data_IF_555445604092
#
_entry.id   IF_555445604092
#
_cell.length_a   1.000
_cell.length_b   1.000
_cell.length_c   1.000
_cell.angle_alpha   90.00
_cell.angle_beta   90.00
_cell.angle_gamma   90.00
#
_symmetry.space_group_name_H-M   'P 1'
#
loop_
_entity.id
_entity.type
_entity.pdbx_description
1 polymer ?
#
# COMPACT_ATOMS: atom_id res chain seq x y z
N UNK A 1 11.44 -11.28 19.85
CA UNK A 1 10.47 -11.89 20.09
C UNK A 1 9.97 -13.03 19.15
N UNK A 2 10.52 -12.69 17.65
CA UNK A 2 10.98 -14.31 17.02
C UNK A 2 12.30 -14.42 17.08
N UNK A 3 13.23 -14.10 17.91
CA UNK A 3 14.58 -14.40 17.80
C UNK A 3 14.80 -15.38 19.35
N UNK A 4 13.54 -14.99 20.40
CA UNK A 4 13.30 -15.97 21.52
C UNK A 4 12.68 -17.24 21.50
N UNK A 5 12.47 -17.80 20.37
CA UNK A 5 11.98 -19.16 19.43
C UNK A 5 12.78 -19.68 19.58
N UNK A 6 12.36 -21.43 19.84
CA UNK A 6 13.47 -22.42 19.73
C UNK A 6 13.97 -22.48 18.32
N UNK A 7 15.02 -22.67 17.93
CA UNK A 7 15.48 -23.23 17.13
C UNK A 7 14.32 -24.03 15.91
N UNK A 8 14.27 -25.12 16.35
CA UNK A 8 13.30 -26.25 15.82
C UNK A 8 12.17 -25.16 14.67
N UNK A 9 11.50 -24.11 16.09
CA UNK A 9 10.33 -23.24 15.49
C UNK A 9 10.96 -22.49 14.16
N UNK A 10 12.34 -21.56 14.34
CA UNK A 10 12.81 -20.74 13.95
C UNK A 10 12.89 -21.62 12.19
N UNK A 11 13.67 -22.81 12.31
CA UNK A 11 13.57 -23.86 10.99
C UNK A 11 12.60 -23.78 10.26
N UNK A 12 11.57 -24.24 11.23
CA UNK A 12 10.42 -24.31 10.26
C UNK A 12 9.74 -22.98 9.52
N UNK A 13 9.75 -21.99 10.20
CA UNK A 13 8.92 -20.51 9.97
C UNK A 13 10.02 -20.21 8.54
N UNK A 14 12.03 -20.32 8.65
CA UNK A 14 12.92 -20.29 7.62
C UNK A 14 12.24 -21.40 6.23
N UNK A 15 11.33 -21.84 6.54
CA UNK A 15 10.79 -23.19 5.48
C UNK A 15 9.83 -22.96 5.42
N UNK A 16 8.39 -23.08 5.68
CA UNK A 16 7.23 -22.67 5.43
C UNK A 16 6.54 -21.60 5.69
N UNK A 17 7.55 -20.82 5.56
CA UNK A 17 7.34 -19.25 6.15
C UNK A 17 6.38 -18.83 7.69
N UNK A 18 6.38 -17.77 8.14
CA UNK A 18 6.04 -17.60 9.68
C UNK A 18 4.42 -16.67 9.59
N UNK A 19 3.92 -17.13 8.52
CA UNK A 19 2.83 -16.09 7.84
C UNK A 19 1.71 -16.10 9.16
N UNK A 20 0.87 -16.87 10.01
CA UNK A 20 0.15 -16.82 10.72
C UNK A 20 0.66 -15.86 12.19
N UNK A 21 2.45 -15.51 12.51
CA UNK A 21 2.79 -15.35 12.86
C UNK A 21 3.32 -13.62 12.47
N UNK A 22 2.29 -13.26 11.43
CA UNK A 22 3.24 -11.92 11.09
C UNK A 22 1.94 -11.45 11.00
N UNK A 23 2.16 -9.84 11.04
CA UNK A 23 1.40 -8.73 11.29
C UNK A 23 0.49 -8.23 9.73
N UNK A 24 -0.39 -7.45 9.49
CA UNK A 24 -1.00 -7.72 8.23
C UNK A 24 -0.09 -6.87 7.07
N UNK A 25 0.44 -5.91 7.52
CA UNK A 25 1.23 -5.08 6.74
C UNK A 25 2.73 -6.00 6.58
N UNK A 26 3.53 -7.08 7.09
CA UNK A 26 4.74 -8.01 7.37
C UNK A 26 4.10 -9.17 5.81
N UNK A 27 2.74 -9.07 6.27
CA UNK A 27 2.46 -10.58 5.37
C UNK A 27 2.37 -10.20 3.70
N UNK A 28 1.58 -8.35 3.45
CA UNK A 28 1.36 -7.94 1.95
C UNK A 28 3.43 -7.20 1.84
N UNK A 29 3.93 -6.74 2.43
CA UNK A 29 4.99 -5.56 2.36
C UNK A 29 6.57 -6.22 2.61
N UNK A 30 6.15 -7.52 3.29
CA UNK A 30 7.11 -9.07 3.43
C UNK A 30 7.83 -8.18 4.58
N UNK A 31 8.71 -9.05 5.19
CA UNK A 31 9.47 -9.24 6.36
C UNK A 31 10.87 -9.90 6.31
N UNK A 32 11.93 -10.15 7.65
CA UNK A 32 12.78 -10.77 7.40
C UNK A 32 12.78 -12.22 7.43
N UNK A 33 11.45 -12.66 7.41
CA UNK A 33 11.42 -14.08 7.68
C UNK A 33 10.06 -14.59 6.59
N UNK A 34 9.21 -13.86 5.53
CA UNK A 34 8.69 -14.02 4.41
C UNK A 34 8.64 -12.78 3.69
N UNK A 35 8.98 -13.31 2.23
CA UNK A 35 9.40 -12.35 1.20
C UNK A 35 7.95 -11.52 0.97
N UNK A 36 8.02 -10.45 0.62
CA UNK A 36 7.36 -9.63 0.11
C UNK A 36 6.47 -10.08 -1.14
N UNK A 37 4.72 -10.43 -0.85
CA UNK A 37 4.05 -10.41 -2.15
C UNK A 37 4.12 -9.58 -3.50
N UNK A 38 3.82 -8.14 -2.38
CA UNK A 38 3.89 -7.01 -3.49
C UNK A 38 5.43 -6.92 -3.92
N UNK A 39 5.41 -7.19 -5.42
CA UNK A 39 6.80 -6.96 -6.48
C UNK A 39 6.68 -5.69 -6.56
N UNK A 40 7.60 -4.38 -6.73
CA UNK A 40 7.92 -3.42 -6.68
C UNK A 40 9.28 -2.96 -7.47
N UNK A 41 8.98 -2.94 -8.82
CA UNK A 41 10.14 -2.59 -9.84
C UNK A 41 10.92 -1.52 -9.25
N UNK A 42 11.97 -1.52 -9.76
CA UNK A 42 12.94 -0.16 -9.92
C UNK A 42 12.13 0.95 -10.73
N UNK A 43 12.16 2.29 -10.49
CA UNK A 43 11.44 3.57 -10.75
C UNK A 43 12.40 4.11 -12.17
N UNK A 44 11.87 3.48 -13.39
CA UNK A 44 12.40 4.18 -13.95
C UNK A 44 12.26 5.75 -14.60
N UNK A 45 13.63 7.09 -14.63
CA UNK A 45 13.18 8.03 -14.81
C UNK A 45 12.76 8.49 -16.32
N UNK A 46 11.38 9.26 -16.16
CA UNK A 46 10.47 9.67 -17.23
C UNK A 46 10.99 11.07 -18.04
N UNK A 47 11.59 11.22 -18.79
CA UNK A 47 11.76 12.33 -19.69
C UNK A 47 13.39 12.47 -19.90
N UNK A 48 13.69 13.43 -20.67
CA UNK A 48 14.95 13.88 -21.55
C UNK A 48 16.53 14.25 -20.35
N UNK A 49 15.76 14.69 -19.75
CA UNK A 49 17.24 15.44 -18.41
C UNK A 49 16.49 15.26 -16.79
N UNK A 50 17.14 15.13 -16.24
CA UNK A 50 17.03 14.87 -14.44
C UNK A 50 17.54 16.65 -14.41
N UNK A 51 16.34 17.10 -13.49
CA UNK A 51 16.85 18.40 -13.14
C UNK A 51 16.99 18.57 -12.15
N UNK A 52 18.03 18.85 -11.10
CA UNK A 52 18.44 18.96 -10.01
C UNK A 52 18.56 20.74 -8.87
N UNK A 53 18.41 20.57 -8.02
CA UNK A 53 18.26 21.58 -7.44
C UNK A 53 19.60 21.53 -5.93
N UNK A 54 20.14 22.65 -6.07
CA UNK A 54 21.47 22.74 -4.68
C UNK A 54 20.40 23.59 -4.06
N UNK A 55 20.40 23.07 -2.30
CA UNK A 55 19.20 23.45 -1.23
C UNK A 55 20.27 23.61 -0.10
N UNK A 56 20.23 25.30 0.43
CA UNK A 56 21.06 25.36 2.03
C UNK A 56 20.29 25.25 3.00
N UNK A 57 20.46 24.37 3.94
CA UNK A 57 19.53 24.02 5.45
C UNK A 57 20.76 24.94 6.53
N UNK A 58 19.93 25.87 6.44
CA UNK A 58 20.39 26.72 8.00
C UNK A 58 19.64 25.78 9.41
N UNK A 59 20.52 25.71 10.47
CA UNK A 59 19.89 25.30 11.71
C UNK A 59 19.82 26.47 12.02
N UNK A 60 18.79 27.42 12.75
CA UNK A 60 18.69 28.22 13.82
C UNK A 60 18.22 27.78 15.00
N UNK A 61 19.40 28.53 15.80
CA UNK A 61 19.76 28.55 17.41
C UNK A 61 18.11 29.24 17.99
N UNK A 62 17.63 28.65 18.65
CA UNK A 62 16.38 29.27 19.09
C UNK A 62 16.88 29.74 20.31
N UNK A 63 17.67 30.07 20.99
CA UNK A 63 18.22 31.14 22.06
C UNK A 63 18.67 32.48 21.59
N UNK A 64 19.94 32.04 20.52
CA UNK A 64 20.63 33.42 20.09
C UNK A 64 19.76 33.77 18.52
N UNK A 65 18.87 33.18 18.32
CA UNK A 65 17.88 33.87 16.72
C UNK A 65 19.55 33.56 15.60
N UNK A 66 20.32 33.46 15.91
CA UNK A 66 21.64 33.10 15.10
C UNK A 66 21.40 31.51 14.31
N UNK A 67 22.35 31.37 13.51
CA UNK A 67 22.43 30.47 12.68
C UNK A 67 23.34 29.66 13.70
N UNK A 68 23.57 28.17 14.09
CA UNK A 68 23.71 27.13 14.83
C UNK A 68 25.43 26.75 14.26
N UNK A 69 26.19 27.06 14.65
CA UNK A 69 27.85 26.97 14.35
C UNK A 69 27.91 25.27 13.85
N UNK A 70 28.43 24.94 12.87
CA UNK A 70 28.46 23.70 12.30
C UNK A 70 27.33 23.10 11.70
N UNK A 71 26.12 23.16 11.92
CA UNK A 71 25.00 23.24 11.49
C UNK A 71 24.48 23.12 9.97
N UNK A 72 25.39 24.20 9.34
CA UNK A 72 25.31 24.20 7.95
C UNK A 72 24.82 22.92 6.71
N UNK A 73 24.07 22.35 6.22
CA UNK A 73 24.39 21.57 4.99
C UNK A 73 23.42 21.91 3.75
N UNK A 74 24.16 21.40 3.20
CA UNK A 74 23.90 21.40 1.38
C UNK A 74 23.14 20.25 0.49
N UNK A 75 22.15 20.44 0.15
CA UNK A 75 21.65 19.16 -0.48
C UNK A 75 21.52 19.02 -2.28
N UNK A 76 22.04 18.31 -2.93
CA UNK A 76 21.84 18.63 -4.39
C UNK A 76 20.46 17.09 -4.30
N UNK A 77 19.50 17.70 -5.00
CA UNK A 77 18.10 16.99 -4.98
C UNK A 77 17.76 16.83 -6.17
N UNK A 78 16.93 16.27 -6.77
CA UNK A 78 16.13 16.28 -7.53
C UNK A 78 15.32 16.96 -7.36
N UNK A 79 14.79 18.08 -8.73
CA UNK A 79 13.80 18.55 -8.76
C UNK A 79 12.63 18.35 -9.44
N UNK A 80 11.34 17.82 -8.65
CA UNK A 80 10.47 17.02 -9.12
C UNK A 80 10.70 16.55 -10.36
N UNK A 81 11.21 14.89 -10.02
CA UNK A 81 11.48 14.58 -10.98
C UNK A 81 10.15 13.58 -11.33
N UNK A 82 9.92 12.83 -12.72
CA UNK A 82 9.22 11.65 -12.93
C UNK A 82 9.61 10.55 -12.89
N UNK A 83 8.86 9.53 -12.63
CA UNK A 83 9.11 7.98 -12.67
C UNK A 83 8.20 6.80 -13.29
N UNK A 84 8.59 6.25 -13.79
CA UNK A 84 7.36 5.33 -13.76
C UNK A 84 7.94 3.52 -13.01
N UNK A 85 7.27 3.68 -12.76
CA UNK A 85 6.59 2.64 -11.22
C UNK A 85 5.98 1.28 -11.76
N UNK A 86 6.11 0.15 -11.29
CA UNK A 86 5.52 -1.22 -11.97
C UNK A 86 5.17 -2.05 -10.53
N UNK A 87 4.37 -2.06 -9.90
CA UNK A 87 3.68 -2.70 -8.71
C UNK A 87 2.86 -3.78 -9.71
N UNK A 88 3.28 -5.28 -8.70
CA UNK A 88 2.75 -6.91 -9.47
C UNK A 88 2.25 -7.02 -7.91
N UNK A 89 1.19 -7.77 -8.17
CA UNK A 89 0.63 -8.52 -7.40
C UNK A 89 -0.08 -10.00 -7.49
N UNK A 90 0.63 -11.15 -7.32
CA UNK A 90 0.09 -12.48 -7.98
C UNK A 90 -1.23 -12.51 -6.75
N UNK A 91 -2.30 -13.08 -7.47
CA UNK A 91 -3.12 -13.71 -6.42
C UNK A 91 -3.71 -13.03 -5.33
N UNK A 92 -4.11 -11.38 -5.73
CA UNK A 92 -4.57 -11.24 -4.59
C UNK A 92 -5.52 -11.04 -3.73
N UNK A 93 -5.45 -11.67 -2.60
CA UNK A 93 -7.19 -11.40 -1.68
C UNK A 93 -7.62 -10.20 -1.63
N UNK A 94 -9.13 -10.07 -1.49
CA UNK A 94 -9.40 -8.53 -1.39
C UNK A 94 -9.33 -7.44 -0.16
N UNK A 95 -8.73 -8.00 0.87
CA UNK A 95 -8.17 -7.15 1.71
C UNK A 95 -6.99 -6.56 1.60
N UNK A 96 -6.39 -7.38 0.72
CA UNK A 96 -5.11 -6.57 0.23
C UNK A 96 -4.45 -6.39 -0.79
N UNK A 97 -5.60 -5.66 -1.90
CA UNK A 97 -6.35 -4.55 -2.59
C UNK A 97 -6.63 -3.41 -1.74
N UNK A 98 -7.40 -3.41 -0.94
CA UNK A 98 -7.83 -2.65 0.23
C UNK A 98 -7.07 -2.09 0.49
N UNK A 99 -5.87 -2.78 1.25
CA UNK A 99 -4.85 -2.03 2.20
C UNK A 99 -3.81 -1.40 0.63
N UNK A 100 -3.55 -1.99 -0.08
CA UNK A 100 -2.76 -1.69 -1.35
C UNK A 100 -3.28 -0.14 -2.02
N UNK A 101 -4.54 0.29 -2.03
CA UNK A 101 -5.55 0.70 -2.62
C UNK A 101 -5.65 2.54 -1.31
N UNK A 102 -5.28 1.83 -0.22
CA UNK A 102 -5.49 2.91 0.84
C UNK A 102 -3.66 3.60 0.80
N UNK A 103 -3.03 2.91 0.61
CA UNK A 103 -1.32 3.06 0.77
C UNK A 103 -1.09 3.83 -0.70
N UNK A 104 -1.52 3.54 -2.05
CA UNK A 104 -1.18 4.58 -2.78
C UNK A 104 -2.30 5.59 -2.89
N UNK A 105 -3.50 5.71 -2.13
CA UNK A 105 -4.13 7.37 -1.77
C UNK A 105 -3.13 7.96 -1.14
N UNK A 106 -2.86 7.48 0.26
CA UNK A 106 -2.11 8.55 1.21
C UNK A 106 -0.80 8.91 0.65
N UNK A 107 -0.12 8.13 -0.73
CA UNK A 107 1.12 8.27 -1.57
C UNK A 107 0.52 9.76 -2.12
N UNK A 108 -0.61 9.54 -2.95
CA UNK A 108 -1.21 10.90 -3.89
C UNK A 108 -1.41 11.70 -2.91
N UNK A 109 -2.07 11.48 -1.59
CA UNK A 109 -2.19 12.90 -1.18
C UNK A 109 -1.17 13.61 -0.45
N UNK A 110 -0.03 12.79 -0.33
CA UNK A 110 1.11 13.28 0.32
C UNK A 110 1.19 12.89 1.50
N UNK A 111 0.22 12.00 2.29
CA UNK A 111 0.65 11.80 3.74
C UNK A 111 1.42 11.15 3.90
N UNK A 112 1.71 10.03 3.20
CA UNK A 112 2.90 9.37 2.97
C UNK A 112 4.27 10.16 2.45
N UNK A 113 5.50 10.00 2.69
CA UNK A 113 6.69 10.50 2.08
C UNK A 113 7.82 9.20 1.62
N UNK A 114 8.15 9.07 0.54
CA UNK A 114 9.47 8.38 -0.05
C UNK A 114 10.76 9.02 -0.09
N UNK A 115 11.77 8.08 0.50
CA UNK A 115 13.02 8.60 0.65
C UNK A 115 13.48 9.78 1.94
N UNK A 116 14.78 10.61 1.60
CA UNK A 116 15.70 11.29 2.66
C UNK A 116 14.60 12.78 2.80
N UNK A 117 14.15 12.74 4.16
CA UNK A 117 14.10 14.58 4.43
C UNK A 117 12.95 14.45 4.49
N UNK A 118 11.99 13.64 5.14
CA UNK A 118 10.60 14.08 5.02
C UNK A 118 9.78 15.30 5.33
N UNK A 119 11.34 15.22 7.20
CA UNK A 119 10.92 16.70 7.95
C UNK A 119 11.36 17.99 7.48
N UNK A 120 12.12 17.99 6.08
CA UNK A 120 12.49 19.22 5.09
C UNK A 120 11.06 19.20 3.77
N UNK A 121 10.45 18.81 4.44
CA UNK A 121 9.50 18.90 2.26
C UNK A 121 9.77 18.04 1.63
N UNK A 122 10.55 16.84 1.65
CA UNK A 122 11.11 15.91 0.71
C UNK A 122 10.51 14.56 0.85
N UNK A 123 10.19 14.27 -0.53
CA UNK A 123 9.60 12.54 -0.68
C UNK A 123 7.74 12.78 -1.07
N UNK A 124 7.68 13.79 -1.60
CA UNK A 124 6.14 13.91 -1.80
C UNK A 124 6.09 13.18 -2.75
N UNK A 125 4.99 12.61 -3.26
CA UNK A 125 4.61 12.02 -4.88
C UNK A 125 3.44 12.59 -5.20
N UNK A 126 2.89 12.39 -6.34
CA UNK A 126 1.78 12.05 -6.85
C UNK A 126 1.70 11.25 -7.90
N UNK A 127 0.43 10.20 -7.81
CA UNK A 127 0.30 9.68 -9.31
C UNK A 127 -0.25 10.08 -10.28
N UNK A 128 0.63 9.77 -11.56
CA UNK A 128 -0.09 10.04 -12.57
C UNK A 128 -0.15 9.31 -13.84
N UNK A 129 -0.88 9.31 -14.91
CA UNK A 129 -0.72 8.37 -15.41
C UNK A 129 -1.09 6.67 -15.46
N UNK A 130 -2.01 6.81 -14.25
CA UNK A 130 -2.30 5.47 -13.74
C UNK A 130 -2.70 4.67 -14.60
N UNK A 131 -2.49 3.31 -14.34
CA UNK A 131 -2.88 1.80 -15.74
C UNK A 131 -3.18 0.43 -14.18
N UNK A 132 -4.40 0.44 -14.16
CA UNK A 132 -4.35 -0.73 -13.39
C UNK A 132 -5.13 -2.13 -14.79
N UNK A 133 -5.00 -3.25 -14.54
CA UNK A 133 -4.76 -4.31 -15.01
C UNK A 133 -4.95 -5.90 -14.47
N UNK A 134 -5.65 -6.28 -14.21
CA UNK A 134 -6.25 -7.79 -13.29
C UNK A 134 -6.18 -9.09 -15.14
N UNK A 135 -5.27 -9.73 -14.91
CA UNK A 135 -5.32 -10.95 -15.41
C UNK A 135 -5.88 -11.75 -14.91
N UNK A 136 -6.99 -12.89 -15.20
CA UNK A 136 -7.29 -13.93 -14.54
C UNK A 136 -7.93 -14.70 -15.73
N UNK A 137 -8.11 -16.11 -14.91
CA UNK A 137 -8.34 -17.32 -16.21
C UNK A 137 -9.77 -17.88 -16.05
N UNK A 138 -10.88 -17.51 -14.88
CA UNK A 138 -11.94 -17.46 -15.21
C UNK A 138 -12.84 -16.21 -14.17
N UNK A 139 -13.57 -15.85 -14.36
CA UNK A 139 -14.29 -14.87 -13.61
C UNK A 139 -14.20 -15.16 -11.94
N UNK A 140 -14.07 -16.64 -12.02
CA UNK A 140 -13.90 -16.75 -10.50
C UNK A 140 -12.69 -16.39 -9.58
N UNK A 141 -11.55 -16.19 -10.74
CA UNK A 141 -10.56 -15.82 -9.81
C UNK A 141 -10.19 -14.02 -10.15
N UNK A 142 -11.37 -13.53 -10.29
CA UNK A 142 -11.05 -11.90 -10.04
C UNK A 142 -11.62 -11.79 -8.59
N UNK A 143 -10.91 -10.66 -8.27
CA UNK A 143 -10.77 -10.96 -6.36
C UNK A 143 -11.70 -9.99 -5.87
N UNK A 144 -13.12 -10.24 -5.84
CA UNK A 144 -14.57 -9.64 -5.25
C UNK A 144 -14.44 -10.08 -3.91
N UNK A 145 -15.02 -9.16 -3.45
CA UNK A 145 -15.09 -9.23 -1.86
C UNK A 145 -16.17 -10.67 -2.08
N UNK A 146 -16.05 -11.43 -0.43
CA UNK A 146 -16.49 -12.59 -0.43
C UNK A 146 -18.51 -11.95 0.07
N UNK A 147 -18.94 -13.21 -1.02
CA UNK A 147 -20.71 -12.76 -0.88
C UNK A 147 -21.44 -12.97 0.22
N UNK A 148 -21.02 -13.29 0.79
CA UNK A 148 -21.62 -13.98 2.39
C UNK A 148 -21.70 -12.77 3.34
N UNK A 149 -20.81 -11.86 2.75
CA UNK A 149 -20.89 -10.38 3.78
C UNK A 149 -22.43 -9.96 3.65
N UNK A 150 -22.91 -9.00 5.02
CA UNK A 150 -24.32 -8.21 5.07
C UNK A 150 -23.87 -6.73 5.22
N UNK A 151 -22.62 -6.62 4.78
CA UNK A 151 -22.04 -4.71 4.51
C UNK A 151 -22.63 -4.71 2.96
N UNK A 152 -23.37 -3.40 3.01
CA UNK A 152 -24.17 -3.03 2.23
C UNK A 152 -23.03 -2.39 1.07
N UNK A 153 -21.74 -1.99 1.68
CA UNK A 153 -21.28 -1.30 0.33
C UNK A 153 -20.21 -2.62 -0.06
N UNK A 154 -20.14 -3.73 0.90
CA UNK A 154 -19.43 -5.11 -0.21
C UNK A 154 -20.42 -5.67 -0.67
N UNK A 155 -21.57 -5.48 -0.73
CA UNK A 155 -22.81 -6.57 -2.09
C UNK A 155 -22.70 -5.47 -2.73
N UNK A 156 -22.55 -4.16 -2.68
CA UNK A 156 -22.32 -2.82 -4.02
C UNK A 156 -21.08 -3.16 -4.79
N UNK A 157 -20.15 -3.03 -4.25
CA UNK A 157 -19.03 -3.84 -4.64
C UNK A 157 -18.89 -4.80 -5.40
N UNK A 158 -19.58 -6.05 -5.18
CA UNK A 158 -19.61 -7.25 -5.96
C UNK A 158 -20.43 -7.19 -6.83
N UNK A 159 -21.37 -6.25 -6.97
CA UNK A 159 -22.02 -6.20 -8.01
C UNK A 159 -21.76 -5.46 -9.34
N UNK A 160 -20.55 -4.19 -8.73
CA UNK A 160 -20.07 -3.72 -9.66
C UNK A 160 -18.85 -4.40 -10.13
N UNK A 161 -17.92 -4.97 -9.32
CA UNK A 161 -17.43 -6.48 -9.90
C UNK A 161 -17.87 -7.20 -11.24
N UNK A 162 -18.97 -7.32 -11.03
CA UNK A 162 -20.25 -7.94 -11.83
C UNK A 162 -20.17 -7.51 -12.67
N UNK A 163 -20.39 -5.86 -13.01
CA UNK A 163 -20.73 -5.41 -14.45
C UNK A 163 -19.17 -5.22 -14.52
N UNK A 164 -18.00 -4.79 -14.20
CA UNK A 164 -16.76 -4.50 -14.75
C UNK A 164 -16.62 -5.55 -15.45
N UNK A 165 -16.78 -7.42 -15.05
CA UNK A 165 -16.51 -8.20 -15.72
C UNK A 165 -17.44 -8.68 -17.04
N UNK A 166 -18.62 -7.98 -16.84
CA UNK A 166 -19.31 -8.10 -18.28
C UNK A 166 -18.93 -7.52 -19.28
N UNK A 167 -17.93 -6.28 -18.96
CA UNK A 167 -17.78 -5.33 -19.99
C UNK A 167 -16.67 -5.53 -20.77
N UNK A 168 -15.96 -4.41 -21.40
CA UNK A 168 -15.01 -4.68 -22.27
C UNK A 168 -13.58 -5.21 -21.82
N UNK A 169 -13.23 -6.37 -22.25
CA UNK A 169 -12.25 -7.58 -21.84
C UNK A 169 -11.14 -7.44 -23.23
N UNK A 170 -9.74 -7.53 -22.23
CA UNK A 170 -8.97 -7.70 -23.36
C UNK A 170 -8.42 -9.60 -23.04
N UNK A 171 -7.54 -9.87 -23.79
CA UNK A 171 -6.54 -11.08 -23.99
C UNK A 171 -4.90 -10.84 -23.88
N UNK A 172 -4.33 -11.21 -22.84
CA UNK A 172 -2.77 -11.77 -22.82
C UNK A 172 -2.51 -13.07 -22.78
N UNK A 173 -2.34 -13.68 -23.81
CA UNK A 173 -1.62 -15.25 -23.68
C UNK A 173 -3.33 -16.35 -23.22
N UNK A 174 -3.00 -16.48 -22.19
CA UNK A 174 -3.66 -17.80 -21.55
C UNK A 174 -4.93 -16.74 -20.78
N UNK A 175 -4.56 -15.10 -20.38
CA UNK A 175 -5.38 -14.75 -19.59
C UNK A 175 -5.99 -13.14 -20.07
N UNK A 176 -7.63 -13.57 -19.77
CA UNK A 176 -8.73 -12.53 -19.85
C UNK A 176 -8.10 -11.57 -18.95
N UNK A 177 -8.14 -10.07 -19.83
CA UNK A 177 -7.55 -9.09 -18.98
C UNK A 177 -8.81 -8.17 -18.78
N UNK A 178 -8.48 -7.12 -17.68
CA UNK A 178 -9.35 -6.18 -17.42
C UNK A 178 -8.97 -4.88 -16.47
N UNK A 179 -9.14 -4.13 -17.68
CA UNK A 179 -8.18 -2.54 -17.26
C UNK A 179 -9.23 -1.57 -16.82
N UNK A 180 -8.36 -1.03 -16.30
CA UNK A 180 -8.92 0.23 -15.41
C UNK A 180 -9.69 1.26 -16.65
N UNK A 181 -10.58 1.85 -16.77
CA UNK A 181 -10.75 2.38 -17.64
C UNK A 181 -11.67 4.30 -17.38
N UNK A 182 -11.51 5.22 -17.23
CA UNK A 182 -12.59 6.33 -16.99
C UNK A 182 -13.34 6.30 -17.26
N UNK A 183 -14.19 5.85 -18.10
CA UNK A 183 -16.25 5.56 -18.51
C UNK A 183 -16.43 4.46 -17.55
N UNK A 184 -15.77 3.22 -16.42
CA UNK A 184 -15.74 2.73 -15.69
C UNK A 184 -15.82 3.04 -14.39
N UNK A 185 -15.07 4.64 -14.08
CA UNK A 185 -14.43 4.58 -13.17
C UNK A 185 -15.23 4.26 -11.68
N UNK A 186 -17.01 4.90 -11.74
CA UNK A 186 -17.76 4.53 -10.25
C UNK A 186 -17.89 3.36 -9.85
N UNK A 187 -18.07 2.00 -11.10
CA UNK A 187 -18.04 0.97 -10.85
C UNK A 187 -16.28 0.23 -10.76
N UNK A 188 -15.19 0.69 -11.00
CA UNK A 188 -13.92 0.73 -10.22
C UNK A 188 -13.96 1.29 -8.94
N UNK A 189 -14.34 2.45 -8.37
CA UNK A 189 -14.36 2.75 -7.20
C UNK A 189 -15.11 2.28 -5.87
N UNK A 190 -16.58 1.77 -6.54
CA UNK A 190 -17.47 1.01 -5.78
C UNK A 190 -16.49 0.06 -5.05
N UNK A 191 -15.77 -0.93 -6.53
CA UNK A 191 -15.22 -2.45 -5.93
C UNK A 191 -13.68 -1.89 -5.05
N UNK A 192 -13.43 -1.00 -5.23
CA UNK A 192 -12.32 -0.67 -4.11
C UNK A 192 -12.88 -0.32 -2.96
N UNK A 193 -13.67 0.78 -2.86
CA UNK A 193 -14.40 0.69 -1.78
C UNK A 193 -14.71 -0.41 -0.69
N UNK A 194 -15.41 -1.66 -1.47
CA UNK A 194 -15.42 -2.87 -0.92
C UNK A 194 -14.49 -3.34 -0.60
N UNK A 195 -13.31 -3.36 -1.05
CA UNK A 195 -12.00 -3.97 -0.60
C UNK A 195 -11.67 -3.40 0.11
N UNK A 196 -11.42 -1.93 0.60
CA UNK A 196 -11.07 -1.47 1.72
C UNK A 196 -12.17 -1.81 3.11
N UNK A 197 -13.68 -1.99 3.14
CA UNK A 197 -13.99 -2.51 4.01
C UNK A 197 -13.63 -4.03 4.27
N UNK A 198 -13.59 -5.02 3.29
CA UNK A 198 -13.06 -6.41 3.64
C UNK A 198 -11.72 -6.36 4.40
N UNK A 199 -10.41 -5.35 3.79
CA UNK A 199 -9.83 -4.53 4.66
C UNK A 199 -9.70 -4.42 6.30
N UNK A 200 -10.59 -3.17 6.22
CA UNK A 200 -10.90 -2.85 7.48
C UNK A 200 -11.92 -3.88 8.68
N UNK A 201 -12.56 -5.09 8.09
CA UNK A 201 -12.42 -6.16 8.80
C UNK A 201 -11.74 -7.43 9.12
N UNK A 202 -10.96 -7.50 8.40
CA UNK A 202 -9.42 -8.31 8.52
C UNK A 202 -8.61 -7.60 9.36
N UNK A 203 -8.63 -6.28 9.78
CA UNK A 203 -8.06 -5.32 10.92
C UNK A 203 -8.60 -5.57 11.80
N UNK A 204 -9.88 -5.50 11.94
CA UNK A 204 -10.73 -5.86 13.10
C UNK A 204 -10.60 -7.21 14.08
N UNK A 205 -10.66 -8.07 12.86
CA UNK A 205 -10.08 -9.80 13.18
C UNK A 205 -9.07 -9.94 13.46
N UNK A 206 -8.06 -9.34 12.84
CA UNK A 206 -6.50 -9.71 13.65
C UNK A 206 -6.57 -9.80 15.26
N UNK A 207 -6.27 -10.88 15.48
CA UNK A 207 -5.63 -10.92 16.80
C UNK A 207 -4.46 -11.15 17.16
N UNK A 208 -3.55 -10.54 17.25
CA UNK A 208 -1.99 -11.27 17.48
C UNK A 208 -2.09 -12.49 17.71
N UNK A 209 -1.28 -13.60 16.70
CA UNK A 209 -0.91 -14.65 16.99
C UNK A 209 0.45 -14.77 18.47
N UNK A 210 0.30 -13.68 19.11
CA UNK A 210 1.82 -13.59 19.72
C UNK A 210 1.80 -12.35 20.91
N UNK A 211 2.67 -12.58 22.03
CA UNK A 211 2.59 -11.51 23.26
C UNK A 211 3.16 -10.78 22.42
N UNK A 212 2.87 -9.39 21.67
CA UNK A 212 2.94 -8.18 21.53
C UNK A 212 1.95 -7.77 23.07
N UNK A 213 2.25 -7.10 23.28
CA UNK A 213 1.81 -6.52 24.44
C UNK A 213 0.99 -5.13 23.88
N UNK A 214 1.64 -4.56 22.74
CA UNK A 214 0.90 -3.34 21.96
C UNK A 214 1.57 -3.13 20.44
N UNK A 215 1.01 -3.55 19.51
CA UNK A 215 1.24 -3.37 18.32
C UNK A 215 0.52 -1.34 17.98
N UNK A 216 1.82 -0.64 17.37
CA UNK A 216 1.45 0.69 17.05
C UNK A 216 0.11 0.63 15.72
N UNK A 217 0.51 -0.27 15.02
CA UNK A 217 -0.22 -0.16 13.68
C UNK A 217 -1.59 -1.04 13.77
N UNK A 218 -2.31 -1.78 14.82
CA UNK A 218 -3.24 -2.52 14.70
C UNK A 218 -4.03 -2.86 15.98
N UNK A 219 -2.95 -2.20 16.77
CA UNK A 219 -3.77 -2.02 18.52
C UNK A 219 -4.55 -0.64 18.32
N UNK A 220 -5.62 -0.28 19.48
CA UNK A 220 -6.34 0.97 19.63
C UNK A 220 -5.15 1.77 20.29
N UNK A 221 -5.19 3.18 19.87
CA UNK A 221 -4.54 4.06 20.12
C UNK A 221 -5.69 5.26 20.66
N UNK A 222 -5.48 5.83 22.24
CA UNK A 222 -6.60 6.26 22.68
C UNK A 222 -7.96 6.29 22.55
N UNK A 223 -7.93 4.79 22.21
CA UNK A 223 -9.64 4.03 22.08
C UNK A 223 -10.31 3.89 21.28
N UNK A 224 -9.46 4.20 19.67
CA UNK A 224 -9.47 4.27 18.63
C UNK A 224 -8.87 3.26 18.29
N UNK A 225 -9.02 2.27 16.70
CA UNK A 225 -8.49 1.22 15.82
C UNK A 225 -8.18 2.27 14.56
N UNK A 226 -7.10 1.99 14.17
CA UNK A 226 -7.00 2.91 13.17
C UNK A 226 -7.20 2.85 11.98
N UNK A 227 -7.98 1.90 11.87
CA UNK A 227 -9.48 1.98 11.07
C UNK A 227 -10.82 2.76 10.84
N UNK A 228 -10.91 3.46 12.71
CA UNK A 228 -11.50 3.85 12.42
C UNK A 228 -11.42 5.55 12.77
N UNK A 229 -9.71 6.07 12.77
CA UNK A 229 -9.41 7.24 12.47
C UNK A 229 -9.02 7.57 11.08
N UNK A 230 -8.95 6.89 10.15
CA UNK A 230 -8.63 6.34 8.75
C UNK A 230 -9.87 6.99 7.80
N UNK A 231 -10.17 7.65 7.09
CA UNK A 231 -10.84 7.48 6.30
C UNK A 231 -10.83 6.47 5.14
N UNK A 232 -11.94 5.72 5.04
CA UNK A 232 -12.38 4.25 4.69
C UNK A 232 -12.25 4.34 3.03
N UNK A 233 -12.39 6.16 2.32
CA UNK A 233 -12.51 6.37 0.78
C UNK A 233 -11.01 6.27 0.23
N UNK A 234 -11.26 6.03 -1.08
CA UNK A 234 -10.56 5.93 -2.11
C UNK A 234 -11.42 7.24 -2.52
N UNK A 235 -10.40 8.22 -3.18
CA UNK A 235 -10.73 9.46 -3.65
C UNK A 235 -10.54 8.89 -5.57
#
# INVERSE_FOLDING_TARGET
FIKTLPKAERDKFEREGAEERLCLACRLFGSTWNGSRLRVEDASFVGEKVETKVLDFLAIDRFTGGGRDAAKFDAAVLWKPKFRVRLFLENPQPWELGWLALVLRDLHDGLITVGFGAAKGFGECQIEDEKLTFGFLTDEDFPLPADDSQDPTVQQAIGAGQRLLQGQRGVSGVFQTLAYDQATLDDWMALAEGWVRVFNQQVANHRHAFGLNKDSYFDQVDGYWLSELYPARVP
#
